data_IF_306968554289
#
_entry.id   IF_306968554289
#
_cell.length_a   1.000
_cell.length_b   1.000
_cell.length_c   1.000
_cell.angle_alpha   90.00
_cell.angle_beta   90.00
_cell.angle_gamma   90.00
#
_symmetry.space_group_name_H-M   'P 1'
#
loop_
_entity.id
_entity.type
_entity.pdbx_description
1 polymer ?
#
# COMPACT_ATOMS: atom_id res chain seq x y z
N UNK A 1 -42.30 -40.98 -64.80
CA UNK A 1 -42.76 -41.70 -63.42
C UNK A 1 -40.97 -41.80 -63.03
N UNK A 2 -40.65 -41.14 -61.51
CA UNK A 2 -39.85 -40.67 -61.03
C UNK A 2 -38.82 -39.40 -61.37
N UNK A 3 -39.22 -38.20 -60.67
CA UNK A 3 -38.42 -37.29 -60.67
C UNK A 3 -37.10 -37.52 -59.43
N UNK A 4 -35.82 -37.16 -59.86
CA UNK A 4 -34.49 -37.63 -58.91
C UNK A 4 -34.25 -35.93 -58.53
N UNK A 5 -34.34 -36.36 -56.88
CA UNK A 5 -33.47 -34.96 -56.71
C UNK A 5 -32.52 -35.23 -56.16
N UNK A 6 -30.85 -34.81 -56.98
CA UNK A 6 -29.98 -34.68 -55.62
C UNK A 6 -29.57 -33.27 -55.11
N UNK A 7 -29.74 -34.12 -53.33
CA UNK A 7 -28.97 -33.34 -52.18
C UNK A 7 -27.79 -32.80 -52.48
N UNK A 8 -26.92 -31.54 -52.64
CA UNK A 8 -25.61 -31.41 -52.31
C UNK A 8 -25.85 -31.21 -51.12
N UNK A 9 -24.77 -31.68 -49.94
CA UNK A 9 -24.34 -30.89 -48.62
C UNK A 9 -23.83 -29.47 -48.21
N UNK A 10 -24.33 -28.48 -47.72
CA UNK A 10 -24.19 -27.38 -47.77
C UNK A 10 -22.83 -27.31 -46.93
N UNK A 11 -21.70 -27.35 -46.95
CA UNK A 11 -20.66 -27.23 -45.80
C UNK A 11 -20.25 -26.20 -44.98
N UNK A 12 -21.22 -25.79 -43.55
CA UNK A 12 -21.30 -24.83 -42.98
C UNK A 12 -19.56 -24.64 -42.06
N UNK A 13 -18.87 -23.87 -42.62
CA UNK A 13 -17.63 -23.55 -42.30
C UNK A 13 -18.24 -22.70 -40.68
N UNK A 14 -18.01 -23.36 -39.61
CA UNK A 14 -18.29 -22.07 -38.22
C UNK A 14 -16.69 -21.53 -37.95
N UNK A 15 -16.81 -20.36 -38.15
CA UNK A 15 -15.81 -19.63 -37.96
C UNK A 15 -15.49 -19.00 -36.19
N UNK A 16 -14.79 -20.27 -35.42
CA UNK A 16 -14.83 -19.65 -33.77
C UNK A 16 -14.03 -18.76 -33.63
N UNK A 17 -14.87 -17.88 -33.56
CA UNK A 17 -14.22 -16.35 -32.71
C UNK A 17 -13.73 -16.59 -30.75
N UNK A 18 -12.52 -17.09 -31.04
CA UNK A 18 -11.65 -16.94 -29.59
C UNK A 18 -11.77 -15.46 -28.97
N UNK A 19 -12.53 -15.01 -28.07
CA UNK A 19 -12.76 -13.98 -27.90
C UNK A 19 -11.33 -14.36 -26.61
N UNK A 20 -10.07 -13.31 -26.73
CA UNK A 20 -9.26 -13.11 -25.74
C UNK A 20 -9.63 -12.48 -24.93
N UNK A 21 -10.18 -12.37 -23.68
CA UNK A 21 -10.50 -11.75 -22.39
C UNK A 21 -9.31 -11.05 -22.31
N UNK A 22 -8.74 -9.99 -22.88
CA UNK A 22 -7.35 -9.29 -22.05
C UNK A 22 -8.00 -8.84 -20.46
N UNK A 23 -6.98 -9.46 -19.72
CA UNK A 23 -7.15 -9.07 -18.13
C UNK A 23 -6.18 -7.89 -18.52
N UNK A 24 -6.94 -6.82 -18.28
CA UNK A 24 -6.25 -5.22 -18.00
C UNK A 24 -5.97 -5.41 -16.96
N UNK A 25 -5.36 -5.10 -16.02
CA UNK A 25 -5.06 -4.71 -15.19
C UNK A 25 -5.40 -3.43 -14.58
N UNK A 26 -6.55 -3.23 -13.53
CA UNK A 26 -7.09 -1.77 -13.22
C UNK A 26 -6.11 -0.74 -12.63
N UNK A 27 -5.67 0.00 -13.33
CA UNK A 27 -4.51 1.10 -12.80
C UNK A 27 -5.87 2.46 -12.88
N UNK A 28 -5.09 3.19 -11.61
CA UNK A 28 -5.35 4.09 -10.73
C UNK A 28 -4.91 5.18 -11.48
N UNK A 29 -4.62 6.84 -10.60
CA UNK A 29 -3.59 8.16 -11.68
C UNK A 29 -3.22 8.57 -9.70
N UNK A 30 -2.23 8.73 -10.15
CA UNK A 30 -0.87 9.26 -8.98
C UNK A 30 -1.09 10.58 -9.77
N UNK A 31 -1.19 11.57 -9.17
CA UNK A 31 -1.21 13.57 -9.10
C UNK A 31 -0.01 13.72 -7.91
N UNK A 32 0.98 14.40 -8.36
CA UNK A 32 2.30 14.98 -7.52
C UNK A 32 1.62 16.66 -6.57
N UNK A 33 1.78 16.40 -5.45
CA UNK A 33 1.26 17.36 -4.58
C UNK A 33 2.80 17.92 -4.28
N UNK A 34 2.35 19.32 -3.60
CA UNK A 34 3.57 19.82 -3.15
C UNK A 34 4.08 19.49 -1.76
N UNK A 35 4.70 20.42 -0.74
CA UNK A 35 4.87 19.96 0.16
C UNK A 35 4.05 19.82 1.57
N UNK A 36 3.79 18.76 2.61
CA UNK A 36 3.14 19.21 3.46
C UNK A 36 2.92 20.34 4.71
N UNK A 37 1.97 21.18 3.99
CA UNK A 37 1.99 22.40 5.42
C UNK A 37 0.71 22.13 6.31
N UNK A 38 -0.28 21.39 6.75
CA UNK A 38 -1.18 21.39 7.33
C UNK A 38 -0.43 21.09 8.81
N UNK A 39 -0.85 22.10 9.69
CA UNK A 39 0.00 22.74 11.03
C UNK A 39 -0.93 21.26 12.00
N UNK A 40 -1.64 20.95 11.70
CA UNK A 40 -2.29 19.56 12.32
C UNK A 40 -1.30 18.33 12.79
N UNK A 41 -0.24 17.96 11.39
CA UNK A 41 1.24 17.38 11.38
C UNK A 41 1.96 18.20 12.25
N UNK A 42 2.93 17.29 13.15
CA UNK A 42 4.08 18.36 13.74
C UNK A 42 5.29 18.86 12.99
N UNK A 43 5.92 19.93 13.21
CA UNK A 43 6.90 20.59 12.60
C UNK A 43 7.58 19.60 12.15
N UNK A 44 8.67 19.20 13.09
CA UNK A 44 9.81 18.25 12.71
C UNK A 44 9.34 16.94 11.81
N UNK A 45 8.05 17.09 11.74
CA UNK A 45 7.92 15.78 10.86
C UNK A 45 7.26 16.13 9.46
N UNK A 46 6.60 17.47 9.76
CA UNK A 46 6.45 17.84 8.03
C UNK A 46 8.06 18.24 7.56
N UNK A 47 8.96 18.83 8.40
CA UNK A 47 10.74 19.30 7.78
C UNK A 47 11.42 17.87 7.48
N UNK A 48 10.89 16.86 7.69
CA UNK A 48 11.48 15.37 7.37
C UNK A 48 10.86 14.89 6.40
N UNK A 49 9.93 15.32 5.57
CA UNK A 49 9.19 14.99 4.33
C UNK A 49 9.69 15.46 3.26
N UNK A 50 9.65 14.98 1.95
CA UNK A 50 10.14 14.90 0.43
C UNK A 50 8.76 15.84 0.42
N UNK A 51 9.55 16.94 -0.61
CA UNK A 51 8.64 18.38 -0.94
C UNK A 51 7.75 18.10 -1.78
N UNK A 52 7.71 16.44 -2.27
CA UNK A 52 6.60 16.04 -3.27
C UNK A 52 6.00 15.36 -2.40
N UNK A 53 4.41 15.61 -2.37
CA UNK A 53 3.52 14.52 -2.38
C UNK A 53 2.94 13.84 -2.84
N UNK A 54 2.04 12.56 -2.60
CA UNK A 54 1.57 12.20 -3.76
C UNK A 54 -0.07 11.91 -3.46
N UNK A 55 -1.55 12.32 -4.44
CA UNK A 55 -2.39 12.29 -4.52
C UNK A 55 -3.08 10.76 -4.83
N UNK A 56 -3.01 9.51 -4.33
CA UNK A 56 -3.79 8.72 -4.81
C UNK A 56 -5.17 8.41 -5.26
N UNK A 57 -5.20 8.26 -6.48
CA UNK A 57 -6.91 8.53 -7.22
C UNK A 57 -7.11 6.86 -7.94
N UNK A 58 -7.78 6.45 -7.22
CA UNK A 58 -8.63 5.00 -8.19
C UNK A 58 -9.07 5.03 -9.83
N UNK A 59 -9.38 4.01 -10.45
CA UNK A 59 -9.69 3.67 -11.64
C UNK A 59 -11.24 4.67 -11.48
N UNK A 60 -12.00 5.01 -10.84
CA UNK A 60 -13.39 5.59 -10.48
C UNK A 60 -13.34 7.17 -9.92
N UNK A 61 -11.99 7.66 -9.97
CA UNK A 61 -11.41 8.73 -9.41
C UNK A 61 -11.45 9.21 -8.00
N UNK A 62 -12.07 8.22 -7.04
CA UNK A 62 -11.98 8.46 -6.08
C UNK A 62 -10.42 8.30 -5.30
N UNK A 63 -10.40 9.31 -4.50
CA UNK A 63 -9.73 9.60 -3.79
C UNK A 63 -9.28 8.49 -2.75
N UNK A 64 -8.01 7.71 -2.97
CA UNK A 64 -7.71 6.96 -1.88
C UNK A 64 -7.09 7.60 -0.43
N UNK A 65 -5.97 8.04 -0.91
CA UNK A 65 -5.43 9.15 0.09
C UNK A 65 -4.02 9.90 -0.29
N UNK A 66 -3.70 11.10 0.34
CA UNK A 66 -2.42 11.42 -0.22
C UNK A 66 -1.49 11.23 0.80
N UNK A 67 -0.05 10.87 0.48
CA UNK A 67 0.76 10.14 0.70
C UNK A 67 2.27 11.25 0.50
N UNK A 68 2.93 11.29 1.55
CA UNK A 68 4.20 12.09 1.80
C UNK A 68 5.46 10.77 2.26
N UNK A 69 6.90 10.92 1.76
CA UNK A 69 7.33 9.74 1.84
C UNK A 69 8.34 10.66 2.86
N UNK A 70 9.21 9.77 3.75
CA UNK A 70 10.65 10.62 4.28
C UNK A 70 11.51 10.85 3.54
N UNK A 71 11.97 12.11 3.40
CA UNK A 71 13.11 12.54 2.76
C UNK A 71 14.51 11.58 2.34
N UNK A 72 14.91 10.86 3.54
CA UNK A 72 15.75 10.18 4.09
C UNK A 72 15.54 9.50 4.87
N UNK A 73 15.24 7.94 4.87
CA UNK A 73 14.79 7.03 5.31
C UNK A 73 15.80 6.24 6.16
N UNK A 74 16.39 6.13 7.62
CA UNK A 74 17.25 5.61 8.35
C UNK A 74 17.31 3.58 7.92
N UNK A 75 18.47 3.54 7.42
CA UNK A 75 18.99 2.16 7.10
C UNK A 75 19.72 1.78 7.95
N UNK A 76 19.40 0.43 8.10
CA UNK A 76 19.87 -0.74 8.71
C UNK A 76 21.29 -1.96 8.08
N UNK A 77 22.14 -2.35 8.28
CA UNK A 77 22.72 -3.82 7.90
C UNK A 77 21.17 -4.46 7.70
N UNK A 78 21.51 -5.19 6.81
CA UNK A 78 20.23 -6.21 6.40
C UNK A 78 20.50 -7.12 7.41
N UNK A 79 19.26 -7.52 8.17
CA UNK A 79 18.97 -8.80 8.81
C UNK A 79 18.43 -10.27 7.87
N UNK A 80 18.13 -11.29 8.85
CA UNK A 80 17.60 -12.39 8.61
C UNK A 80 16.31 -12.55 8.86
N UNK A 81 15.43 -11.21 9.49
CA UNK A 81 14.17 -11.31 9.61
C UNK A 81 13.31 -12.55 8.84
N UNK A 82 12.98 -13.36 8.84
CA UNK A 82 12.02 -14.50 8.57
C UNK A 82 10.47 -14.06 7.67
N UNK A 83 10.44 -13.95 6.23
CA UNK A 83 9.44 -13.27 5.87
C UNK A 83 9.02 -11.74 5.70
N UNK A 84 10.33 -10.88 5.84
CA UNK A 84 10.40 -9.79 5.85
C UNK A 84 10.63 -9.75 4.44
N UNK A 85 10.10 -8.16 3.90
CA UNK A 85 10.84 -7.63 2.56
C UNK A 85 11.75 -6.95 2.49
N UNK A 86 12.25 -5.89 3.52
CA UNK A 86 12.53 -4.64 3.83
C UNK A 86 13.26 -5.08 4.90
N UNK A 87 14.25 -6.06 5.28
CA UNK A 87 15.75 -6.75 6.44
C UNK A 87 16.57 -5.06 6.23
N UNK A 88 16.44 -4.29 5.46
CA UNK A 88 17.54 -3.00 5.69
C UNK A 88 16.51 -2.07 6.63
N UNK A 89 15.30 -2.21 7.10
CA UNK A 89 14.19 -1.21 7.28
C UNK A 89 14.59 -1.55 9.26
N UNK A 90 15.14 -0.97 9.86
CA UNK A 90 14.31 -0.94 11.55
C UNK A 90 13.10 -0.82 11.94
N UNK A 91 12.45 -1.88 12.32
CA UNK A 91 10.89 -1.48 13.20
C UNK A 91 11.31 -0.59 13.66
N UNK A 92 9.54 0.53 14.21
CA UNK A 92 9.40 1.62 14.02
C UNK A 92 10.11 3.24 13.44
N UNK A 93 10.52 2.90 12.14
CA UNK A 93 11.27 3.36 11.62
C UNK A 93 9.76 4.38 10.82
N UNK A 94 10.26 5.77 10.83
CA UNK A 94 9.15 6.74 10.11
C UNK A 94 9.45 6.60 8.32
N UNK A 95 8.34 6.01 7.79
CA UNK A 95 8.60 6.02 6.70
C UNK A 95 7.55 6.91 6.17
N UNK A 96 6.89 7.79 6.85
CA UNK A 96 5.56 9.03 5.83
C UNK A 96 4.74 9.58 6.52
N UNK A 97 4.29 10.36 6.15
CA UNK A 97 2.49 10.75 6.54
C UNK A 97 1.57 10.47 5.40
N UNK A 98 0.57 9.85 5.82
CA UNK A 98 -0.83 9.85 5.40
C UNK A 98 -1.80 10.81 5.58
N UNK A 99 -2.55 11.06 4.49
CA UNK A 99 -3.70 11.80 4.86
C UNK A 99 -5.15 10.38 4.28
N UNK A 100 -5.93 10.71 5.02
CA UNK A 100 -7.27 10.32 4.38
C UNK A 100 -7.99 11.29 4.46
N UNK A 101 -8.36 12.07 3.62
CA UNK A 101 -9.26 12.92 3.18
C UNK A 101 -10.52 13.04 3.56
N UNK A 102 -11.22 11.54 3.72
CA UNK A 102 -12.54 11.12 4.37
C UNK A 102 -12.27 9.63 5.28
N UNK A 103 -13.03 8.95 5.74
CA UNK A 103 -13.45 8.01 6.47
C UNK A 103 -12.59 6.49 5.33
N UNK A 104 -11.41 6.10 6.12
CA UNK A 104 -11.35 4.39 5.55
C UNK A 104 -11.13 3.54 6.41
N UNK A 105 -10.48 2.28 5.70
CA UNK A 105 -10.40 1.18 6.39
C UNK A 105 -8.57 0.69 6.36
N UNK A 106 -8.28 0.22 7.64
CA UNK A 106 -6.98 -0.60 7.37
C UNK A 106 -6.98 -1.85 6.51
N UNK A 107 -6.09 -2.13 6.45
CA UNK A 107 -5.73 -3.90 6.17
C UNK A 107 -6.50 -5.08 6.76
N UNK A 108 -7.15 -4.46 8.03
CA UNK A 108 -7.95 -5.70 9.19
C UNK A 108 -9.11 -5.40 8.50
N UNK A 109 -9.67 -4.34 8.01
CA UNK A 109 -10.94 -3.95 7.81
C UNK A 109 -11.39 -3.11 8.85
N UNK A 110 -10.41 -2.80 9.91
CA UNK A 110 -11.06 -1.35 10.79
C UNK A 110 -10.94 -0.17 10.07
N UNK A 111 -11.96 0.66 10.72
CA UNK A 111 -12.52 1.57 10.29
C UNK A 111 -11.41 3.11 10.81
N UNK A 112 -11.07 3.43 10.23
CA UNK A 112 -9.76 4.90 10.43
C UNK A 112 -10.72 5.94 9.64
N UNK A 113 -10.81 7.00 11.11
CA UNK A 113 -11.20 8.51 10.56
C UNK A 113 -10.61 8.70 9.42
N UNK A 114 -11.10 10.50 9.16
CA UNK A 114 -10.16 11.11 8.14
C UNK A 114 -9.63 11.99 9.26
N UNK A 115 -8.45 11.92 8.59
CA UNK A 115 -6.93 12.76 9.03
C UNK A 115 -5.76 12.33 9.02
N UNK A 116 -4.84 13.09 9.45
CA UNK A 116 -3.68 12.56 8.66
C UNK A 116 -2.82 11.76 10.08
N UNK A 117 -1.84 10.86 9.54
CA UNK A 117 -1.46 9.64 10.06
C UNK A 117 -0.02 9.32 9.51
N UNK A 118 1.48 9.48 10.73
CA UNK A 118 2.00 9.44 10.48
C UNK A 118 2.72 7.59 10.39
N UNK A 119 3.47 6.96 9.21
CA UNK A 119 3.60 5.73 8.80
C UNK A 119 4.69 5.18 9.18
N UNK A 120 4.73 4.14 10.26
CA UNK A 120 5.77 3.46 11.16
C UNK A 120 5.96 2.47 10.84
N UNK A 121 7.28 1.96 10.08
CA UNK A 121 7.43 0.44 10.05
C UNK A 121 7.57 -0.40 11.13
N UNK A 122 7.09 -1.63 10.96
CA UNK A 122 6.72 -2.65 12.13
C UNK A 122 6.68 -4.16 11.45
N UNK A 123 7.01 -5.09 11.88
CA UNK A 123 6.76 -6.81 11.51
C UNK A 123 6.01 -7.27 12.17
N UNK A 124 4.75 -7.91 11.29
CA UNK A 124 3.97 -8.68 12.16
C UNK A 124 4.66 -9.71 12.89
N UNK A 125 4.41 -10.04 14.23
CA UNK A 125 4.90 -11.13 14.90
C UNK A 125 4.68 -12.39 14.66
N UNK A 126 6.15 -13.30 14.41
CA UNK A 126 6.33 -14.20 14.07
C UNK A 126 6.14 -15.76 15.29
N UNK A 127 4.24 -15.59 15.22
CA UNK A 127 3.96 -16.57 15.93
C UNK A 127 2.32 -17.29 15.38
N UNK A 128 2.23 -18.65 16.02
CA UNK A 128 1.30 -18.96 15.56
C UNK A 128 -0.18 -18.36 15.25
N UNK A 129 -0.10 -17.14 15.81
CA UNK A 129 -1.51 -16.36 16.02
C UNK A 129 -1.79 -15.31 14.09
N UNK A 130 -0.51 -15.17 14.24
CA UNK A 130 -0.56 -14.11 12.88
C UNK A 130 0.09 -15.15 11.99
N UNK A 131 0.49 -16.12 11.80
CA UNK A 131 -0.02 -17.04 10.10
C UNK A 131 -0.73 -16.56 9.19
N UNK A 132 -0.41 -16.84 7.71
CA UNK A 132 -1.41 -16.52 6.84
C UNK A 132 -2.27 -14.63 7.04
N UNK A 133 -2.00 -14.15 8.13
CA UNK A 133 -2.71 -13.12 7.75
C UNK A 133 -2.19 -12.17 7.12
N UNK A 134 -1.02 -12.14 6.11
CA UNK A 134 -0.55 -11.85 4.86
C UNK A 134 0.49 -11.96 4.46
N UNK A 135 0.80 -12.26 3.06
CA UNK A 135 1.58 -12.58 2.27
C UNK A 135 3.42 -12.47 2.63
N UNK A 136 3.24 -11.60 3.37
CA UNK A 136 4.59 -11.41 4.13
C UNK A 136 4.35 -11.03 5.29
N UNK A 137 5.68 -10.13 6.34
CA UNK A 137 5.33 -9.72 8.02
C UNK A 137 5.62 -8.02 7.76
N UNK A 138 5.53 -7.48 6.56
CA UNK A 138 5.69 -5.77 6.39
C UNK A 138 4.40 -5.18 6.70
N UNK A 139 4.84 -4.35 7.60
CA UNK A 139 3.57 -3.34 7.80
C UNK A 139 4.15 -1.92 8.08
N UNK A 140 2.98 -0.97 7.68
CA UNK A 140 3.12 0.21 8.31
C UNK A 140 2.03 0.26 9.15
N UNK A 141 2.39 1.21 10.27
CA UNK A 141 1.23 0.98 11.50
C UNK A 141 0.66 2.45 11.14
N UNK A 142 0.00 3.02 11.48
CA UNK A 142 -1.20 3.78 10.98
C UNK A 142 -1.12 4.77 12.84
N UNK A 143 -0.72 5.95 12.65
CA UNK A 143 -0.73 6.76 14.32
C UNK A 143 -0.91 8.31 14.23
N UNK A 144 -1.92 8.81 14.88
CA UNK A 144 -2.38 9.66 14.36
C UNK A 144 -1.42 10.58 14.68
N UNK A 145 -1.01 11.80 13.39
CA UNK A 145 -0.03 12.74 13.12
C UNK A 145 0.49 13.69 14.95
N UNK A 146 -0.39 14.26 15.33
CA UNK A 146 -0.43 14.79 16.64
C UNK A 146 -0.21 13.97 17.43
N UNK A 147 -0.20 12.68 17.95
CA UNK A 147 0.54 11.74 18.34
C UNK A 147 2.03 11.17 18.27
N UNK A 148 2.86 11.79 17.42
CA UNK A 148 3.83 11.36 16.88
C UNK A 148 4.96 12.44 16.53
N UNK A 149 5.52 13.44 17.23
CA UNK A 149 5.89 14.46 16.76
C UNK A 149 7.53 14.49 16.66
N UNK A 150 8.00 13.40 16.65
CA UNK A 150 9.16 12.99 16.70
C UNK A 150 9.80 12.04 15.54
N UNK A 151 10.21 12.58 14.06
CA UNK A 151 10.46 11.57 13.61
C UNK A 151 11.83 10.82 13.44
N UNK A 152 12.22 11.06 14.76
CA UNK A 152 13.63 10.02 14.86
C UNK A 152 13.44 8.94 16.07
N UNK A 153 12.27 9.43 16.84
CA UNK A 153 11.56 8.46 18.12
C UNK A 153 11.96 6.94 17.75
N UNK A 154 12.51 6.14 18.58
CA UNK A 154 12.70 5.01 18.39
C UNK A 154 11.63 4.35 19.55
N UNK A 155 9.96 3.67 19.20
CA UNK A 155 9.46 3.08 19.86
C UNK A 155 9.56 1.55 20.08
N UNK A 156 9.41 1.16 21.31
CA UNK A 156 9.41 -0.86 21.42
C UNK A 156 8.14 -0.99 20.87
N UNK A 157 8.10 -2.35 20.42
CA UNK A 157 7.04 -2.85 19.59
C UNK A 157 5.03 -2.32 20.38
N UNK A 158 5.26 -2.59 21.71
CA UNK A 158 3.95 -2.40 22.37
C UNK A 158 3.76 -1.18 22.43
N UNK A 159 4.67 0.12 22.86
CA UNK A 159 4.47 1.46 22.53
C UNK A 159 3.71 1.81 21.08
N UNK A 160 4.51 1.17 20.48
CA UNK A 160 4.07 1.64 18.70
C UNK A 160 2.99 0.75 18.63
N UNK A 161 2.30 -0.30 19.06
CA UNK A 161 1.10 -0.82 18.95
C UNK A 161 0.13 0.22 19.85
N UNK A 162 0.58 1.00 20.70
CA UNK A 162 -0.19 1.54 22.12
C UNK A 162 -0.68 2.98 20.97
N UNK A 163 0.46 3.36 20.15
CA UNK A 163 0.33 4.78 19.41
C UNK A 163 -0.59 4.45 18.49
N UNK A 164 -0.84 3.27 17.89
CA UNK A 164 -1.21 2.96 16.44
C UNK A 164 -3.14 2.61 16.75
N UNK A 165 -3.27 2.23 18.18
CA UNK A 165 -4.33 2.07 18.76
C UNK A 165 -5.34 3.14 19.02
N UNK A 166 -4.68 4.17 18.97
CA UNK A 166 -5.34 5.58 18.77
C UNK A 166 -5.59 6.09 17.32
N UNK A 167 -5.45 5.48 16.48
CA UNK A 167 -6.08 5.65 14.92
C UNK A 167 -7.34 4.74 15.01
N UNK A 168 -7.45 3.30 15.00
CA UNK A 168 -8.23 3.00 14.95
C UNK A 168 -9.84 3.02 16.45
N UNK A 169 -9.29 3.65 17.24
CA UNK A 169 -10.21 3.33 18.58
C UNK A 169 -10.45 1.80 19.15
N UNK A 170 -9.70 1.19 19.26
CA UNK A 170 -9.69 -0.09 19.38
C UNK A 170 -8.70 -0.55 20.05
N UNK A 171 -8.64 -2.16 20.41
CA UNK A 171 -7.89 -2.68 21.38
C UNK A 171 -6.81 -3.36 19.74
N UNK A 172 -6.76 -3.38 18.59
CA UNK A 172 -5.76 -3.64 17.55
C UNK A 172 -5.13 -2.15 17.04
N UNK A 173 -3.95 -2.00 16.35
CA UNK A 173 -3.43 -1.30 15.91
C UNK A 173 -4.06 -1.07 14.25
N UNK A 174 -3.87 -0.16 13.54
CA UNK A 174 -4.26 0.06 12.21
C UNK A 174 -3.16 0.04 11.32
N UNK A 175 -3.13 -0.99 11.13
CA UNK A 175 -1.84 -1.78 9.74
C UNK A 175 -2.10 -1.69 8.44
N UNK A 176 -0.92 -1.02 7.82
CA UNK A 176 -1.76 -0.99 6.62
C UNK A 176 -0.47 -2.12 5.51
N UNK A 177 -0.73 -3.29 5.22
CA UNK A 177 0.14 -4.06 4.45
C UNK A 177 1.21 -3.30 3.78
N UNK A 178 2.39 -3.85 3.69
CA UNK A 178 3.55 -3.79 2.45
C UNK A 178 3.69 -5.02 1.73
N UNK A 179 3.27 -4.71 0.49
CA UNK A 179 3.53 -6.05 -0.36
C UNK A 179 5.08 -5.94 -1.12
N UNK A 180 5.42 -7.21 -1.86
CA UNK A 180 6.47 -6.68 -3.06
C UNK A 180 6.17 -5.98 -4.11
N UNK A 181 6.96 -5.42 -4.41
CA UNK A 181 7.08 -4.48 -5.74
C UNK A 181 6.97 -5.16 -6.91
N UNK A 182 6.11 -4.83 -7.72
CA UNK A 182 5.90 -5.89 -9.03
C UNK A 182 7.15 -5.30 -9.83
N UNK A 183 7.76 -4.17 -9.92
CA UNK A 183 8.73 -3.61 -10.64
C UNK A 183 9.79 -2.99 -10.02
N UNK A 184 11.29 -3.01 -10.44
CA UNK A 184 12.24 -2.41 -9.76
C UNK A 184 11.93 -0.66 -9.75
N UNK A 185 11.15 -0.33 -10.35
CA UNK A 185 11.49 1.08 -10.81
C UNK A 185 10.53 1.84 -9.51
N UNK A 186 11.09 2.96 -9.40
CA UNK A 186 10.67 3.96 -8.49
C UNK A 186 9.62 5.15 -8.62
N UNK A 187 9.19 5.21 -10.06
CA UNK A 187 8.02 6.01 -10.90
C UNK A 187 6.70 5.56 -9.78
N UNK A 188 6.11 6.64 -9.25
CA UNK A 188 5.09 6.55 -8.58
C UNK A 188 4.06 6.01 -9.42
N UNK A 189 2.89 4.76 -9.01
CA UNK A 189 1.88 4.29 -9.48
C UNK A 189 1.14 3.69 -8.75
N UNK A 190 -0.01 3.46 -8.95
CA UNK A 190 -1.54 2.45 -8.18
C UNK A 190 -1.96 1.78 -9.54
N UNK A 191 -1.90 0.67 -9.25
CA UNK A 191 -2.59 -0.55 -9.50
C UNK A 191 -3.57 -1.92 -8.70
N UNK A 192 -4.40 -2.13 -9.33
CA UNK A 192 -5.52 -2.70 -8.26
C UNK A 192 -4.94 -4.65 -8.73
N UNK A 193 -5.15 -5.30 -7.82
CA UNK A 193 -4.51 -6.94 -8.36
C UNK A 193 -5.71 -7.87 -8.21
N UNK A 194 -5.45 -8.66 -7.96
CA UNK A 194 -6.29 -9.55 -8.09
C UNK A 194 -7.12 -10.11 -6.79
N UNK A 195 -6.75 -9.70 -5.99
CA UNK A 195 -7.62 -9.99 -4.78
C UNK A 195 -8.47 -8.52 -3.80
N UNK A 196 -8.61 -7.30 -5.37
CA UNK A 196 -9.08 -6.55 -4.81
C UNK A 196 -8.05 -5.67 -4.29
N UNK A 197 -6.89 -5.53 -4.27
CA UNK A 197 -6.09 -4.71 -3.27
C UNK A 197 -5.34 -3.46 -4.39
N UNK A 198 -5.62 -2.44 -3.99
CA UNK A 198 -5.37 -1.31 -4.51
C UNK A 198 -3.86 -0.45 -3.68
N UNK A 199 -2.80 -1.09 -4.78
CA UNK A 199 -1.71 -0.98 -4.27
C UNK A 199 -0.97 0.42 -4.85
N UNK A 200 -0.34 1.51 -3.79
CA UNK A 200 -0.02 2.13 -4.05
C UNK A 200 1.91 1.53 -4.48
N UNK A 201 2.61 1.97 -5.51
CA UNK A 201 4.18 1.88 -5.47
C UNK A 201 4.78 3.34 -5.70
N UNK A 202 6.51 3.51 -5.26
CA UNK A 202 7.08 3.99 -5.70
C UNK A 202 8.37 3.91 -5.31
N UNK A 203 9.45 4.63 -5.21
CA UNK A 203 10.82 5.15 -4.66
C UNK A 203 10.50 5.34 -3.13
N UNK A 204 11.50 4.74 -2.12
CA UNK A 204 11.99 5.58 -0.64
C UNK A 204 13.43 5.56 -1.21
N UNK A 205 13.95 6.74 -0.59
CA UNK A 205 15.12 7.51 -0.37
C UNK A 205 15.78 6.94 1.15
N UNK A 206 16.75 6.49 0.93
CA UNK A 206 17.58 5.66 2.19
C UNK A 206 18.77 6.91 2.09
N UNK A 207 18.92 7.09 3.56
CA UNK A 207 19.82 7.40 4.10
C UNK A 207 21.15 7.48 3.45
N UNK A 208 20.93 6.28 2.83
CA UNK A 208 22.97 5.92 1.70
C UNK A 208 22.41 6.53 0.69
N UNK A 209 21.55 6.76 0.29
CA UNK A 209 21.58 7.80 -1.18
C UNK A 209 21.12 6.64 -2.22
N UNK A 210 20.99 5.27 -1.40
CA UNK A 210 20.37 4.24 -2.38
C UNK A 210 18.64 4.75 -2.66
N UNK A 211 17.92 4.13 -3.91
CA UNK A 211 16.32 3.88 -4.53
C UNK A 211 16.10 2.78 -3.88
N UNK A 212 15.29 2.58 -2.93
CA UNK A 212 14.36 1.71 -2.26
C UNK A 212 13.25 1.14 -2.81
N UNK A 213 12.15 0.17 -3.73
CA UNK A 213 11.14 0.47 -4.61
C UNK A 213 10.81 -0.28 -3.55
N UNK A 214 9.64 0.32 -2.98
CA UNK A 214 8.28 -0.05 -2.37
C UNK A 214 6.49 -0.19 -2.61
N UNK A 215 6.15 -0.71 -2.07
CA UNK A 215 4.77 -1.16 -2.43
C UNK A 215 3.60 -1.51 -1.19
N UNK A 216 2.14 -0.68 -1.28
CA UNK A 216 1.72 -0.23 0.40
C UNK A 216 0.36 -0.57 -0.54
N UNK A 217 -0.60 -1.76 0.23
CA UNK A 217 -2.14 -1.50 0.54
C UNK A 217 -2.22 -0.68 0.65
N UNK A 218 -3.39 0.48 0.09
CA UNK A 218 -3.54 1.89 0.67
C UNK A 218 -5.25 1.99 0.26
N UNK A 219 -6.02 0.93 -0.10
CA UNK A 219 -7.46 0.15 -0.22
C UNK A 219 -7.05 -1.35 -0.62
N UNK A 220 -8.27 -1.84 0.45
CA UNK A 220 -8.29 -3.01 0.26
C UNK A 220 -7.99 -3.96 1.33
N UNK A 221 -8.53 -5.63 2.40
CA UNK A 221 -8.01 -6.11 3.18
C UNK A 221 -7.59 -7.49 3.26
N UNK A 222 -6.94 -7.83 4.17
CA UNK A 222 -6.64 -9.34 4.50
C UNK A 222 -7.75 -10.28 3.87
N UNK A 223 -7.59 -11.66 2.59
CA UNK A 223 -8.34 -12.59 2.80
C UNK A 223 -9.08 -13.18 3.92
N UNK A 224 -10.23 -13.45 3.74
CA UNK A 224 -10.50 -14.46 5.21
C UNK A 224 -10.47 -15.80 4.88
#
# INVERSE_FOLDING_TARGET
>A
MVSVHRSLPAFSIILLFSIALHCAAQTGKVEQLGPLVDPSVPETVRHALDAKGQRVLLDDSSMACEIWLRLSIPAQPKTDAQGALYTQLAESTLIGVLHFPQASTDYRGQAIPAGYYTLRYELLPNDGNHLGAAPNRDFLLLIPAASDPDPNAIFKFQELVNLSRKATGTKHPGPLSLVQPESKGTAAAVVKDDQDHWIFSAGMKLASGEDMPFALVVRGTAQQ
#
